data_IF_243312184477
#
_entry.id   IF_243312184477
#
_cell.length_a   1.000
_cell.length_b   1.000
_cell.length_c   1.000
_cell.angle_alpha   90.00
_cell.angle_beta   90.00
_cell.angle_gamma   90.00
#
_symmetry.space_group_name_H-M   'P 1'
#
loop_
_entity.id
_entity.type
_entity.pdbx_description
1 polymer ?
#
# COMPACT_ATOMS: atom_id res chain seq x y z
N UNK A 1 7.97 4.39 -27.90
CA UNK A 1 9.45 3.07 -28.70
C UNK A 1 9.49 3.84 -27.16
N UNK A 2 9.62 2.45 -26.26
CA UNK A 2 9.99 1.92 -24.69
C UNK A 2 11.60 2.03 -24.61
N UNK A 3 12.17 2.60 -24.05
CA UNK A 3 13.40 2.60 -24.05
C UNK A 3 13.94 1.20 -23.38
N UNK A 4 15.31 0.69 -23.69
CA UNK A 4 15.64 -0.30 -23.01
C UNK A 4 15.88 -0.27 -21.37
N UNK A 5 15.94 1.16 -20.69
CA UNK A 5 15.75 1.50 -19.72
C UNK A 5 14.39 1.15 -19.03
N UNK A 6 13.51 0.89 -19.60
CA UNK A 6 11.99 0.90 -19.50
C UNK A 6 11.88 -0.70 -19.14
N UNK A 7 12.61 -1.19 -20.36
CA UNK A 7 12.96 -2.67 -20.30
C UNK A 7 14.10 -3.77 -18.84
N UNK A 8 14.09 -3.03 -18.15
CA UNK A 8 14.62 -3.37 -16.57
C UNK A 8 13.76 -4.47 -16.54
N UNK A 9 14.28 -5.86 -16.45
CA UNK A 9 13.45 -6.85 -16.07
C UNK A 9 13.62 -7.15 -14.88
N UNK A 10 12.74 -6.82 -13.78
CA UNK A 10 13.26 -6.83 -12.30
C UNK A 10 12.75 -8.32 -12.22
N UNK A 11 13.62 -8.83 -11.12
CA UNK A 11 13.56 -10.10 -10.71
C UNK A 11 12.14 -10.59 -10.06
N UNK A 12 11.08 -11.25 -9.96
CA UNK A 12 10.12 -11.26 -9.61
C UNK A 12 10.85 -11.43 -7.70
N UNK A 13 11.92 -11.52 -7.19
CA UNK A 13 12.31 -11.33 -6.21
C UNK A 13 12.56 -9.63 -5.76
N UNK A 14 12.67 -9.15 -6.65
CA UNK A 14 12.37 -7.43 -6.23
C UNK A 14 10.91 -6.98 -6.31
N UNK A 15 10.79 -7.34 -7.28
CA UNK A 15 9.05 -7.37 -7.26
C UNK A 15 8.11 -7.99 -5.92
N UNK A 16 8.58 -9.02 -5.18
CA UNK A 16 7.90 -9.31 -3.74
C UNK A 16 8.91 -8.32 -2.62
N UNK A 17 9.98 -7.96 -3.19
CA UNK A 17 10.59 -7.41 -2.05
C UNK A 17 9.58 -5.96 -2.24
N UNK A 18 9.32 -5.08 -3.61
CA UNK A 18 8.37 -4.17 -3.47
C UNK A 18 6.99 -4.20 -3.06
N UNK A 19 6.69 -5.24 -3.07
CA UNK A 19 5.43 -5.50 -2.61
C UNK A 19 5.39 -5.56 -0.61
N UNK A 20 6.39 -5.94 -0.54
CA UNK A 20 6.48 -6.25 1.21
C UNK A 20 6.69 -4.92 2.06
N UNK A 21 7.46 -3.90 0.98
CA UNK A 21 7.88 -2.44 1.52
C UNK A 21 6.83 -1.45 1.45
N UNK A 22 5.64 -1.53 0.13
CA UNK A 22 4.40 -1.13 0.15
C UNK A 22 3.82 -1.54 1.02
N UNK A 23 3.13 -2.87 1.56
CA UNK A 23 2.31 -3.30 2.36
C UNK A 23 2.87 -2.76 3.98
N UNK A 24 4.47 -2.58 4.12
CA UNK A 24 4.61 -2.01 5.34
C UNK A 24 4.64 -0.54 5.55
N UNK A 25 4.86 0.12 4.18
CA UNK A 25 4.41 1.55 4.35
C UNK A 25 3.22 1.73 4.36
N UNK A 26 2.28 1.19 3.62
CA UNK A 26 0.62 1.07 3.97
C UNK A 26 0.29 1.21 5.45
N UNK A 27 1.07 0.02 6.12
CA UNK A 27 0.54 0.17 7.57
C UNK A 27 0.97 0.83 8.27
N UNK A 28 2.61 1.28 7.97
CA UNK A 28 3.00 2.74 8.95
C UNK A 28 1.44 3.97 8.56
N UNK A 29 1.20 4.28 7.23
CA UNK A 29 0.68 5.58 6.64
C UNK A 29 -1.01 5.12 7.70
N UNK A 30 -1.56 3.82 7.90
CA UNK A 30 -2.54 3.49 8.54
C UNK A 30 -2.72 3.43 9.80
N UNK A 31 -1.27 3.16 10.67
CA UNK A 31 -1.00 3.43 11.91
C UNK A 31 -0.85 5.39 12.72
N UNK A 32 0.08 5.61 11.44
CA UNK A 32 -0.08 7.54 11.93
C UNK A 32 -1.23 7.96 11.87
N UNK A 33 -2.15 7.45 10.50
CA UNK A 33 -3.73 7.68 10.46
C UNK A 33 -4.32 7.47 11.82
N UNK A 34 -4.51 6.30 12.18
CA UNK A 34 -5.25 6.50 13.99
C UNK A 34 -4.70 6.93 14.88
N UNK A 35 -3.09 7.26 15.12
CA UNK A 35 -2.82 8.24 16.11
C UNK A 35 -3.04 9.74 16.00
N UNK A 36 -3.39 10.35 14.25
CA UNK A 36 -3.61 11.47 14.28
C UNK A 36 -5.09 11.51 14.61
N UNK A 37 -5.97 10.61 14.02
CA UNK A 37 -7.38 10.89 14.78
C UNK A 37 -7.44 10.73 16.51
N UNK A 38 -6.67 10.36 17.06
CA UNK A 38 -6.71 9.84 18.29
C UNK A 38 -6.45 11.30 19.29
N UNK A 39 -4.95 12.03 18.51
CA UNK A 39 -4.79 13.07 18.97
C UNK A 39 -5.80 14.47 18.67
N UNK A 40 -6.19 14.13 17.52
CA UNK A 40 -7.05 14.95 16.96
C UNK A 40 -8.31 15.43 17.84
N UNK A 41 -9.10 14.44 18.40
CA UNK A 41 -9.85 13.90 18.79
C UNK A 41 -9.77 14.61 21.18
N UNK A 42 -8.83 14.06 21.33
CA UNK A 42 -7.98 15.16 22.55
C UNK A 42 -8.06 16.99 22.36
N UNK A 43 -7.37 17.30 21.46
CA UNK A 43 -7.37 18.60 20.99
C UNK A 43 -8.71 19.19 20.71
N UNK A 44 -9.83 18.69 20.08
CA UNK A 44 -11.45 19.09 20.20
C UNK A 44 -12.26 19.58 21.82
N UNK A 45 -11.46 17.76 22.83
CA UNK A 45 -11.91 18.17 23.91
C UNK A 45 -11.21 19.38 24.73
N UNK A 46 -10.25 19.50 24.42
CA UNK A 46 -9.29 20.28 24.98
C UNK A 46 -9.72 21.81 24.54
N UNK A 47 -9.80 21.73 23.57
CA UNK A 47 -10.49 23.30 22.79
C UNK A 47 -12.02 23.62 23.61
N UNK A 48 -12.71 22.46 23.28
CA UNK A 48 -14.06 22.75 24.46
C UNK A 48 -13.86 23.22 25.82
N UNK A 49 -12.98 22.54 26.20
CA UNK A 49 -12.76 23.00 27.85
C UNK A 49 -12.05 24.24 28.15
N UNK A 50 -11.41 24.72 27.57
CA UNK A 50 -10.42 26.13 27.50
C UNK A 50 -11.83 27.18 26.81
N UNK A 51 -12.65 26.46 25.83
CA UNK A 51 -13.36 27.83 25.49
C UNK A 51 -14.06 29.01 26.49
N UNK A 52 -14.25 29.00 27.74
CA UNK A 52 -14.77 29.60 28.70
C UNK A 52 -14.04 30.70 29.82
N UNK A 53 -12.81 30.30 29.28
CA UNK A 53 -11.21 30.24 29.98
C UNK A 53 -10.05 31.47 29.33
N UNK A 54 -10.39 30.47 27.79
CA UNK A 54 -9.13 31.06 27.03
C UNK A 54 -9.57 31.02 25.66
N UNK A 55 -10.41 31.83 24.90
CA UNK A 55 -11.38 31.56 23.45
C UNK A 55 -9.84 31.41 22.63
N UNK A 56 -8.95 32.27 22.80
CA UNK A 56 -7.63 32.30 21.81
C UNK A 56 -7.38 31.22 21.67
N UNK A 57 -6.99 30.62 22.72
CA UNK A 57 -5.92 29.21 22.74
C UNK A 57 -6.72 28.22 22.39
N UNK A 58 -8.17 27.99 23.03
CA UNK A 58 -9.66 27.64 22.50
C UNK A 58 -9.17 27.10 20.60
N UNK A 59 -9.25 28.00 19.63
CA UNK A 59 -9.27 28.42 18.72
C UNK A 59 -8.07 27.47 17.87
N UNK A 60 -6.99 28.37 18.68
CA UNK A 60 -5.27 27.24 18.42
C UNK A 60 -5.83 25.81 18.04
N UNK A 61 -6.30 25.24 19.24
CA UNK A 61 -6.36 23.71 19.68
C UNK A 61 -7.38 23.13 19.03
N UNK A 62 -8.67 24.47 18.16
CA UNK A 62 -9.21 23.64 17.12
C UNK A 62 -8.37 23.41 15.84
N UNK A 63 -7.94 24.80 15.51
CA UNK A 63 -7.04 24.99 14.32
C UNK A 63 -6.56 23.34 13.98
N UNK A 64 -5.36 23.10 14.82
CA UNK A 64 -4.51 22.01 15.19
C UNK A 64 -5.33 21.06 14.79
N UNK A 65 -6.22 20.27 15.35
CA UNK A 65 -7.32 19.26 15.61
C UNK A 65 -7.99 18.97 13.60
N UNK A 66 -7.73 20.33 13.57
CA UNK A 66 -8.49 20.43 12.31
C UNK A 66 -7.24 20.38 10.83
N UNK A 67 -6.15 20.68 11.37
CA UNK A 67 -4.90 20.27 10.43
C UNK A 67 -4.57 18.67 10.65
N UNK A 68 -4.48 18.43 11.55
CA UNK A 68 -4.54 16.73 12.07
C UNK A 68 -5.50 16.57 11.31
N UNK A 69 -6.78 16.59 11.51
CA UNK A 69 -7.85 15.77 10.28
C UNK A 69 -7.49 15.68 9.07
N UNK A 70 -7.20 16.49 8.59
CA UNK A 70 -6.75 16.95 7.04
C UNK A 70 -5.64 16.08 6.66
N UNK A 71 -4.25 16.12 7.67
CA UNK A 71 -3.60 14.97 7.06
C UNK A 71 -3.66 13.85 7.87
N UNK A 72 -4.35 13.42 8.70
CA UNK A 72 -4.84 12.30 8.71
C UNK A 72 -5.56 11.68 7.40
N UNK A 73 -6.09 12.07 6.69
CA UNK A 73 -7.13 12.08 5.74
C UNK A 73 -6.20 11.73 4.60
N UNK A 74 -5.04 12.53 4.38
CA UNK A 74 -4.16 12.19 3.35
C UNK A 74 -3.57 10.73 3.48
N UNK A 75 -2.62 10.82 4.94
CA UNK A 75 -2.25 9.40 5.20
C UNK A 75 -3.00 8.36 4.74
N UNK A 76 -4.36 8.08 4.99
CA UNK A 76 -4.98 7.43 4.82
C UNK A 76 -5.31 7.21 3.27
N UNK A 77 -5.54 8.39 2.26
CA UNK A 77 -5.61 8.11 0.92
C UNK A 77 -4.36 7.63 0.28
N UNK A 78 -3.06 8.04 0.83
CA UNK A 78 -1.79 6.92 0.62
C UNK A 78 -1.98 6.19 0.99
N UNK A 79 -2.14 5.46 2.07
CA UNK A 79 -2.51 4.18 2.22
C UNK A 79 -2.84 2.94 1.55
N UNK A 80 -3.72 4.30 1.25
CA UNK A 80 -4.80 2.60 0.17
C UNK A 80 -4.35 2.77 -1.21
N UNK A 81 -3.53 3.81 -1.47
CA UNK A 81 -2.36 4.05 -2.64
C UNK A 81 -1.47 2.86 -2.46
N UNK A 82 -1.12 2.86 -1.60
CA UNK A 82 0.28 1.66 -1.71
C UNK A 82 -0.18 0.28 -1.89
N UNK A 83 -1.40 0.00 -0.85
CA UNK A 83 -2.22 -1.33 -1.41
C UNK A 83 -2.66 -1.10 -2.43
N UNK A 84 -2.83 -0.47 -3.50
CA UNK A 84 -3.61 -1.12 -4.57
C UNK A 84 -2.20 -0.92 -5.29
N UNK A 85 -1.31 -0.59 -5.23
CA UNK A 85 -0.17 -0.74 -6.10
C UNK A 85 0.70 -2.07 -5.70
N UNK A 86 0.49 -2.41 -4.51
CA UNK A 86 1.09 -3.54 -3.74
C UNK A 86 0.22 -5.16 -4.94
N UNK A 87 -1.16 -4.49 -4.37
CA UNK A 87 -1.78 -5.83 -5.42
C UNK A 87 -1.75 -5.90 -6.93
N UNK A 88 -1.41 -4.75 -7.46
CA UNK A 88 -1.00 -4.56 -9.07
C UNK A 88 0.60 -5.12 -9.45
N UNK A 89 1.28 -5.46 -8.37
CA UNK A 89 2.57 -5.87 -8.38
C UNK A 89 2.52 -7.38 -7.64
N UNK A 90 1.94 -7.79 -6.67
CA UNK A 90 1.10 -9.39 -6.93
C UNK A 90 0.57 -9.55 -8.23
N UNK A 91 -0.08 -9.38 -8.59
CA UNK A 91 -0.55 -9.96 -9.55
C UNK A 91 0.14 -9.70 -11.31
N UNK A 92 1.32 -8.86 -11.22
CA UNK A 92 2.03 -8.86 -12.15
C UNK A 92 2.95 -10.47 -11.88
N UNK A 93 3.39 -10.51 -10.41
CA UNK A 93 4.32 -11.87 -10.27
C UNK A 93 3.18 -13.14 -10.51
N UNK A 94 2.05 -13.34 -9.36
CA UNK A 94 1.10 -14.27 -10.50
C UNK A 94 0.67 -14.71 -11.89
N UNK A 95 1.37 -12.99 -12.99
CA UNK A 95 1.31 -14.17 -14.10
C UNK A 95 2.52 -14.39 -14.44
N UNK A 96 3.13 -14.16 -14.19
CA UNK A 96 4.57 -14.60 -14.21
C UNK A 96 5.02 -16.10 -13.94
N UNK A 97 4.45 -16.39 -12.70
CA UNK A 97 4.33 -17.74 -11.86
C UNK A 97 3.46 -18.60 -13.35
N UNK A 98 2.34 -17.90 -13.28
CA UNK A 98 1.55 -18.47 -14.52
C UNK A 98 1.65 -19.21 -15.75
N UNK A 99 2.87 -18.15 -16.00
CA UNK A 99 3.89 -17.95 -17.53
C UNK A 99 4.95 -19.79 -17.35
N UNK A 100 5.96 -19.40 -16.32
CA UNK A 100 6.60 -20.56 -15.69
C UNK A 100 6.10 -21.95 -15.41
N UNK A 101 4.73 -22.05 -15.25
CA UNK A 101 3.97 -23.41 -14.83
C UNK A 101 3.70 -24.10 -16.23
N UNK A 102 3.77 -23.22 -17.36
CA UNK A 102 3.28 -23.13 -18.86
C UNK A 102 4.60 -23.65 -19.65
N UNK A 103 5.54 -23.29 -19.42
CA UNK A 103 6.75 -23.75 -19.95
C UNK A 103 6.82 -25.27 -19.86
N UNK A 104 6.58 -25.65 -19.10
CA UNK A 104 6.71 -27.01 -18.36
C UNK A 104 5.52 -27.85 -19.34
N UNK A 105 4.83 -27.91 -19.90
CA UNK A 105 3.82 -28.31 -20.39
C UNK A 105 4.32 -29.08 -21.60
N UNK A 106 5.36 -28.25 -22.17
CA UNK A 106 5.43 -29.12 -23.47
C UNK A 106 6.19 -30.64 -23.71
N UNK A 107 6.60 -30.36 -22.31
CA UNK A 107 7.71 -31.76 -21.88
C UNK A 107 6.97 -32.90 -21.58
N UNK A 108 5.85 -32.26 -21.07
CA UNK A 108 4.73 -32.98 -20.38
C UNK A 108 4.00 -33.82 -21.34
N UNK A 109 3.28 -33.07 -22.44
CA UNK A 109 2.53 -33.19 -23.62
C UNK A 109 3.22 -34.42 -24.38
N UNK A 110 5.03 -34.07 -24.36
CA UNK A 110 5.77 -35.04 -25.03
C UNK A 110 5.76 -36.42 -24.91
N UNK A 111 5.95 -36.15 -23.09
CA UNK A 111 6.21 -37.78 -22.47
C UNK A 111 4.99 -38.38 -22.46
N UNK A 112 3.74 -37.61 -22.95
CA UNK A 112 2.41 -38.38 -22.45
C UNK A 112 2.28 -38.66 -23.94
N UNK A 113 2.55 -38.04 -25.11
CA UNK A 113 2.90 -38.90 -26.36
C UNK A 113 3.60 -39.96 -26.60
N UNK A 114 4.43 -40.11 -26.31
CA UNK A 114 5.76 -41.10 -25.96
C UNK A 114 4.66 -41.90 -25.31
N UNK A 115 4.04 -42.21 -24.40
CA UNK A 115 3.92 -43.19 -23.67
C UNK A 115 2.55 -43.71 -24.05
N UNK A 116 1.80 -43.33 -24.88
CA UNK A 116 0.37 -43.61 -25.51
C UNK A 116 0.59 -44.36 -26.93
N UNK A 117 2.23 -44.74 -27.08
CA UNK A 117 2.27 -45.36 -28.28
C UNK A 117 3.32 -46.74 -28.20
N UNK A 118 3.16 -46.87 -26.66
CA UNK A 118 3.20 -48.83 -26.47
C UNK A 118 1.98 -49.67 -26.26
#
# INVERSE_FOLDING_TARGET
>A
MFSEKDLVTRSVEEMSREVEELLAESKRLRDEHDAALEREAVLRRESVEKRPSNAGLAETLWQEAERLREEGQEMLRLSMEKRLRAANVQHRIEIHDQIESLDGYDEVWKRAMKAGRS
#
